data_IF_263048075149
#
_entry.id   IF_263048075149
#
_cell.length_a   1.000
_cell.length_b   1.000
_cell.length_c   1.000
_cell.angle_alpha   90.00
_cell.angle_beta   90.00
_cell.angle_gamma   90.00
#
_symmetry.space_group_name_H-M   'P 1'
#
loop_
_entity.id
_entity.type
_entity.pdbx_description
1 polymer ?
#
# COMPACT_ATOMS: atom_id res chain seq x y z
N UNK A 1 -16.14 -3.12 -22.62
CA UNK A 1 -15.38 -2.77 -21.74
C UNK A 1 -14.42 -1.66 -22.14
N UNK A 2 -14.58 -0.57 -21.23
CA UNK A 2 -14.07 0.94 -21.23
C UNK A 2 -12.53 0.51 -21.44
N UNK A 3 -11.22 0.31 -21.78
CA UNK A 3 -9.53 0.17 -21.80
C UNK A 3 -9.54 1.44 -20.60
N UNK A 4 -9.08 0.90 -19.68
CA UNK A 4 -8.09 1.54 -18.98
C UNK A 4 -6.66 2.21 -19.30
N UNK A 5 -6.65 3.53 -19.19
CA UNK A 5 -4.80 3.57 -19.16
C UNK A 5 -3.92 2.71 -18.51
N UNK A 6 -2.84 1.96 -18.99
CA UNK A 6 -2.21 1.34 -18.66
C UNK A 6 -1.16 2.33 -18.70
N UNK A 7 0.55 1.42 -17.98
CA UNK A 7 1.46 2.23 -17.63
C UNK A 7 2.81 1.13 -17.23
N UNK A 8 3.84 0.53 -17.74
CA UNK A 8 5.24 -0.18 -17.41
C UNK A 8 6.19 0.34 -16.29
N UNK A 9 6.04 -0.68 -15.27
CA UNK A 9 6.59 -0.37 -14.16
C UNK A 9 7.82 -1.57 -14.05
N UNK A 10 8.95 -1.27 -13.80
CA UNK A 10 10.08 -2.43 -13.76
C UNK A 10 9.63 -4.10 -14.74
N UNK A 11 8.82 -3.72 -15.85
CA UNK A 11 8.72 -4.62 -16.58
C UNK A 11 6.68 -5.63 -16.25
N UNK A 12 6.34 -4.78 -15.56
CA UNK A 12 5.01 -4.86 -14.60
C UNK A 12 3.79 -4.26 -15.50
N UNK A 13 2.92 -4.29 -16.10
CA UNK A 13 1.82 -3.36 -16.40
C UNK A 13 0.92 -3.48 -15.23
N UNK A 14 1.06 -2.34 -14.87
CA UNK A 14 -0.07 -1.40 -13.99
C UNK A 14 -1.19 -0.51 -14.07
N UNK A 15 -1.79 -0.11 -13.54
CA UNK A 15 -2.96 0.78 -14.45
C UNK A 15 -2.55 2.43 -14.07
N UNK A 16 -2.44 3.05 -14.91
CA UNK A 16 -2.00 4.69 -15.41
C UNK A 16 -2.22 5.31 -13.75
N UNK A 17 -1.59 5.98 -13.90
CA UNK A 17 -1.62 6.99 -12.53
C UNK A 17 -2.52 7.50 -12.37
N UNK A 18 -3.14 7.79 -10.90
CA UNK A 18 -4.09 8.41 -10.12
C UNK A 18 -4.41 9.59 -10.91
N UNK A 19 -5.46 10.75 -11.09
CA UNK A 19 -5.18 11.99 -11.43
C UNK A 19 -4.89 12.78 -10.00
N UNK A 20 -3.84 13.55 -10.48
CA UNK A 20 -3.68 14.24 -8.81
C UNK A 20 -3.24 15.81 -9.50
N UNK A 21 -3.16 16.57 -8.68
CA UNK A 21 -2.50 18.08 -8.74
C UNK A 21 -1.34 17.91 -9.11
N UNK A 22 -0.75 19.28 -9.79
CA UNK A 22 0.69 19.10 -9.87
C UNK A 22 1.44 19.46 -8.93
N UNK A 23 0.44 19.59 -8.09
CA UNK A 23 1.70 19.66 -6.13
C UNK A 23 1.98 17.95 -5.49
N UNK A 24 1.82 17.58 -6.50
CA UNK A 24 1.44 16.22 -5.81
C UNK A 24 2.92 15.28 -6.87
N UNK A 25 3.97 14.67 -6.54
CA UNK A 25 4.88 13.53 -7.07
C UNK A 25 4.37 12.62 -6.71
N UNK A 26 3.92 11.51 -8.24
CA UNK A 26 4.13 10.08 -7.86
C UNK A 26 5.13 9.59 -8.01
N UNK A 27 5.22 8.64 -7.00
CA UNK A 27 6.52 7.92 -6.76
C UNK A 27 5.83 6.18 -6.59
N UNK A 28 6.55 5.75 -8.14
CA UNK A 28 6.46 4.36 -8.54
C UNK A 28 6.90 3.46 -7.42
N UNK A 29 8.23 3.63 -7.34
CA UNK A 29 9.51 2.97 -6.10
C UNK A 29 9.33 3.16 -5.31
N UNK A 30 9.95 3.06 -4.28
CA UNK A 30 10.09 3.03 -2.90
C UNK A 30 11.57 3.97 -2.81
N UNK A 31 12.61 3.79 -4.08
CA UNK A 31 13.55 4.20 -4.18
C UNK A 31 13.32 5.63 -4.99
N UNK A 32 12.34 6.16 -5.38
CA UNK A 32 11.89 7.75 -5.89
C UNK A 32 11.23 8.46 -4.57
N UNK A 33 11.06 7.50 -3.71
CA UNK A 33 10.42 8.49 -2.23
C UNK A 33 11.93 9.43 -1.93
N UNK A 34 11.30 10.52 -1.31
CA UNK A 34 12.61 11.03 -0.54
C UNK A 34 12.75 10.80 0.45
N UNK A 35 13.36 10.86 1.18
CA UNK A 35 13.86 10.44 2.98
C UNK A 35 14.78 11.61 3.40
N UNK A 36 14.14 11.93 4.03
CA UNK A 36 14.80 12.82 5.05
C UNK A 36 16.23 12.44 6.18
N UNK A 37 16.91 13.62 6.08
CA UNK A 37 18.28 12.93 6.91
C UNK A 37 17.72 12.87 8.51
N UNK A 38 18.14 12.22 9.86
CA UNK A 38 18.32 12.34 11.10
C UNK A 38 17.05 12.34 11.27
N UNK A 39 16.42 13.10 12.67
CA UNK A 39 14.69 12.99 13.64
C UNK A 39 14.94 14.51 13.17
N UNK A 40 14.99 14.78 12.10
CA UNK A 40 14.03 16.21 12.29
C UNK A 40 12.24 16.16 12.43
N UNK A 41 11.95 17.20 12.69
CA UNK A 41 10.64 17.43 12.82
C UNK A 41 9.70 16.75 11.38
N UNK A 42 10.19 17.31 10.34
CA UNK A 42 9.84 16.50 8.87
C UNK A 42 9.65 15.16 8.78
N UNK A 43 11.11 14.96 8.98
CA UNK A 43 11.92 13.29 8.97
C UNK A 43 10.88 12.32 9.45
N UNK A 44 10.16 12.80 11.36
CA UNK A 44 9.47 11.70 12.18
C UNK A 44 8.21 11.86 11.52
N UNK A 45 7.49 12.95 10.92
CA UNK A 45 6.43 13.25 10.68
C UNK A 45 5.77 12.10 9.42
N UNK A 46 7.02 12.30 8.00
CA UNK A 46 7.06 11.64 7.25
C UNK A 46 7.93 10.01 7.80
N UNK A 47 8.07 9.46 8.25
CA UNK A 47 8.29 7.96 8.89
C UNK A 47 7.36 7.73 9.60
N UNK A 48 6.28 8.54 9.93
CA UNK A 48 4.89 8.11 10.62
C UNK A 48 3.99 7.54 9.55
N UNK A 49 3.88 8.39 8.51
CA UNK A 49 2.97 8.41 7.22
C UNK A 49 3.55 7.45 6.66
N UNK A 50 4.84 7.13 6.68
CA UNK A 50 5.34 6.18 5.74
C UNK A 50 4.82 4.35 6.56
N UNK A 51 5.19 4.47 8.15
CA UNK A 51 4.62 2.97 8.58
C UNK A 51 3.16 3.58 8.52
N UNK A 52 2.20 3.86 8.29
CA UNK A 52 0.73 3.92 8.46
C UNK A 52 0.48 3.81 7.16
N UNK A 53 1.20 4.04 5.93
CA UNK A 53 1.01 3.84 4.50
C UNK A 53 1.14 2.23 4.33
N UNK A 54 2.51 1.46 4.99
CA UNK A 54 2.62 0.14 4.87
C UNK A 54 1.63 -1.03 6.01
N UNK A 55 1.52 0.03 6.78
CA UNK A 55 0.03 -1.15 7.31
C UNK A 55 -1.13 -0.83 6.81
N UNK A 56 -1.80 0.05 5.87
CA UNK A 56 -2.76 0.16 4.91
C UNK A 56 -2.25 -1.02 3.80
N UNK A 57 -1.61 -0.57 3.30
CA UNK A 57 -0.95 -1.59 2.10
C UNK A 57 -1.48 -3.18 2.40
N UNK A 58 -0.74 -3.39 3.69
CA UNK A 58 -0.82 -4.86 4.39
C UNK A 58 -2.64 -5.29 4.53
N UNK A 59 -3.26 -4.53 5.62
CA UNK A 59 -4.71 -4.40 5.87
C UNK A 59 -5.58 -4.55 4.15
N UNK A 60 -4.99 -3.90 3.29
CA UNK A 60 -5.83 -3.97 1.50
C UNK A 60 -6.00 -5.41 1.73
N UNK A 61 -4.00 -5.87 1.39
CA UNK A 61 -4.11 -7.01 0.79
C UNK A 61 -4.73 -8.52 1.44
N UNK A 62 -4.69 -8.46 2.95
CA UNK A 62 -4.67 -9.21 3.90
C UNK A 62 -6.71 -9.52 3.21
N UNK A 63 -7.54 -8.55 3.41
CA UNK A 63 -8.54 -8.21 3.75
C UNK A 63 -9.08 -8.68 1.74
N UNK A 64 -8.31 -8.30 1.21
CA UNK A 64 -8.59 -8.64 -0.43
C UNK A 64 -8.07 -10.11 -0.99
N UNK A 65 -7.18 -10.82 -0.09
CA UNK A 65 -7.15 -12.30 0.09
C UNK A 65 -8.27 -12.91 0.69
N UNK A 66 -8.87 -12.28 1.75
CA UNK A 66 -10.26 -13.16 2.08
C UNK A 66 -11.26 -13.47 1.21
N UNK A 67 -11.22 -12.21 0.50
CA UNK A 67 -12.84 -11.94 -0.48
C UNK A 67 -11.93 -12.86 -1.90
N UNK A 68 -10.93 -12.67 -2.40
CA UNK A 68 -11.05 -13.35 -3.56
C UNK A 68 -10.55 -14.94 -3.35
N UNK A 69 -10.33 -15.71 -2.03
CA UNK A 69 -9.78 -16.82 -2.01
C UNK A 69 -10.35 -17.29 -0.79
N UNK A 70 -11.94 -17.96 -0.78
CA UNK A 70 -12.91 -18.56 0.21
C UNK A 70 -12.69 -19.46 0.42
N UNK A 71 -12.32 -20.40 -1.23
CA UNK A 71 -11.69 -22.03 -0.12
C UNK A 71 -10.62 -22.21 -0.43
N UNK A 72 -9.79 -21.19 0.58
CA UNK A 72 -8.02 -21.59 1.30
C UNK A 72 -8.35 -22.09 2.57
N UNK A 73 -7.53 -22.69 2.78
CA UNK A 73 -7.33 -23.46 4.31
C UNK A 73 -7.48 -22.75 5.28
N UNK A 74 -8.55 -23.18 5.92
CA UNK A 74 -9.17 -22.32 7.04
C UNK A 74 -7.97 -21.99 7.81
N UNK A 75 -6.96 -22.20 8.58
CA UNK A 75 -5.56 -21.69 8.89
C UNK A 75 -5.06 -20.69 8.15
N UNK A 76 -5.05 -20.84 7.20
CA UNK A 76 -4.31 -19.67 6.32
C UNK A 76 -5.75 -18.53 5.91
N UNK A 77 -6.95 -18.50 6.21
CA UNK A 77 -7.91 -17.46 5.95
C UNK A 77 -8.19 -17.10 7.68
N UNK A 78 -7.65 -17.78 8.73
CA UNK A 78 -7.82 -17.21 10.25
C UNK A 78 -6.71 -16.48 10.39
N UNK A 79 -5.36 -16.72 9.91
CA UNK A 79 -3.70 -16.05 10.18
C UNK A 79 -4.18 -14.56 9.53
N UNK A 80 -4.91 -14.56 7.68
CA UNK A 80 -5.01 -13.35 7.09
C UNK A 80 -5.91 -12.43 7.74
N UNK A 81 -7.35 -12.64 8.60
CA UNK A 81 -8.18 -12.28 9.58
C UNK A 81 -7.52 -11.54 10.58
N UNK A 82 -6.82 -12.49 11.06
CA UNK A 82 -6.25 -11.72 12.09
C UNK A 82 -5.03 -11.02 12.03
N UNK A 83 -4.23 -10.72 10.72
CA UNK A 83 -3.38 -10.13 9.89
C UNK A 83 -3.98 -8.19 9.64
N UNK A 84 -5.68 -8.79 8.84
CA UNK A 84 -5.77 -7.38 8.72
C UNK A 84 -6.62 -6.87 10.04
N UNK A 85 -7.12 -7.44 11.18
CA UNK A 85 -7.45 -7.15 12.53
C UNK A 85 -6.28 -5.96 13.23
N UNK A 86 -5.09 -6.59 12.96
CA UNK A 86 -3.93 -6.37 13.26
C UNK A 86 -3.47 -4.83 12.73
N UNK A 87 -2.96 -4.70 11.88
CA UNK A 87 -2.66 -3.77 11.00
C UNK A 87 -4.24 -2.76 10.68
N UNK A 88 -5.33 -3.09 10.92
CA UNK A 88 -6.37 -1.83 11.11
C UNK A 88 -6.29 -1.32 12.58
N UNK A 89 -5.75 -1.34 13.73
CA UNK A 89 -5.57 -1.08 14.80
C UNK A 89 -4.21 -0.13 14.74
N UNK A 90 -3.26 -0.70 13.97
CA UNK A 90 -1.82 0.46 13.93
C UNK A 90 -1.85 1.68 13.01
N UNK A 91 -2.36 1.49 11.63
CA UNK A 91 -3.65 2.41 11.22
C UNK A 91 -4.25 3.36 12.41
N UNK A 92 -4.52 3.17 12.68
CA UNK A 92 -5.96 3.94 13.62
C UNK A 92 -5.15 4.70 14.92
#
# INVERSE_FOLDING_TARGET
>A
MSEFPTKVVRGVTLRADPPRESAFQVAQLDAEMHEYPGMTPPAQRERLHRHMGNELGSLDIAAQCLADFPDAPWELRLELARQAWDESRHVL
#
